data_IF_708290779873
#
_entry.id   IF_708290779873
#
_cell.length_a   1.000
_cell.length_b   1.000
_cell.length_c   1.000
_cell.angle_alpha   90.00
_cell.angle_beta   90.00
_cell.angle_gamma   90.00
#
_symmetry.space_group_name_H-M   'P 1'
#
loop_
_entity.id
_entity.type
_entity.pdbx_description
1 polymer ?
#
# COMPACT_ATOMS: atom_id res chain seq x y z
N UNK A 1 -17.68 -30.35 10.61
CA UNK A 1 -18.83 -29.47 10.67
C UNK A 1 -19.02 -28.76 9.29
N UNK A 2 -19.66 -29.72 8.58
CA UNK A 2 -20.37 -29.15 6.75
C UNK A 2 -20.90 -27.89 6.79
N UNK A 3 -20.05 -26.76 6.63
CA UNK A 3 -20.20 -25.50 6.40
C UNK A 3 -20.92 -25.82 4.74
N UNK A 4 -22.42 -25.26 4.95
CA UNK A 4 -23.00 -25.00 3.67
C UNK A 4 -22.48 -23.87 2.78
N UNK A 5 -21.23 -23.99 1.88
CA UNK A 5 -21.42 -22.36 1.18
C UNK A 5 -22.33 -21.74 0.64
N UNK A 6 -22.20 -20.12 1.17
CA UNK A 6 -23.33 -19.72 0.37
C UNK A 6 -23.02 -18.86 -0.78
N UNK A 7 -23.54 -18.95 -2.38
CA UNK A 7 -22.59 -18.81 -3.00
C UNK A 7 -23.85 -17.85 -3.65
N UNK A 8 -22.93 -16.29 -3.90
CA UNK A 8 -24.87 -15.04 -4.39
C UNK A 8 -23.96 -14.37 -5.68
N UNK A 9 -24.61 -14.28 -6.84
CA UNK A 9 -24.38 -13.38 -7.96
C UNK A 9 -24.41 -12.55 -7.92
N UNK A 10 -24.05 -11.88 -7.80
CA UNK A 10 -23.85 -10.07 -7.86
C UNK A 10 -23.99 -9.28 -8.75
N UNK A 11 -23.45 -9.85 -10.05
CA UNK A 11 -24.27 -9.58 -11.12
C UNK A 11 -24.83 -10.45 -12.23
N UNK A 12 -25.88 -10.52 -12.54
CA UNK A 12 -26.85 -11.10 -13.59
C UNK A 12 -26.93 -11.10 -14.82
N UNK A 13 -25.35 -10.94 -15.56
CA UNK A 13 -25.34 -10.46 -17.38
C UNK A 13 -25.95 -11.83 -17.42
N UNK A 14 -27.44 -11.92 -18.31
CA UNK A 14 -28.06 -13.26 -18.92
C UNK A 14 -27.46 -12.97 -20.69
N UNK A 15 -26.92 -12.34 -21.37
CA UNK A 15 -26.23 -11.80 -22.25
C UNK A 15 -25.55 -12.73 -23.06
N UNK A 16 -25.86 -13.55 -24.24
CA UNK A 16 -25.05 -14.79 -24.46
C UNK A 16 -23.39 -14.77 -25.20
N UNK A 17 -23.34 -13.31 -24.96
CA UNK A 17 -22.24 -12.93 -25.47
C UNK A 17 -21.16 -12.28 -24.81
N UNK A 18 -20.67 -12.02 -24.06
CA UNK A 18 -19.21 -11.81 -22.90
C UNK A 18 -18.20 -11.74 -23.91
N UNK A 19 -17.95 -10.58 -23.64
CA UNK A 19 -15.79 -10.56 -24.47
C UNK A 19 -15.51 -10.06 -23.19
N UNK A 20 -13.94 -10.55 -23.56
CA UNK A 20 -13.58 -10.13 -22.47
C UNK A 20 -13.18 -9.22 -21.40
N UNK A 21 -13.31 -7.92 -22.31
CA UNK A 21 -13.54 -6.59 -21.56
C UNK A 21 -14.75 -6.52 -21.12
N UNK A 22 -16.03 -6.79 -21.15
CA UNK A 22 -16.98 -7.32 -20.37
C UNK A 22 -16.88 -7.75 -18.67
N UNK A 23 -15.97 -8.50 -18.77
CA UNK A 23 -15.68 -9.01 -17.40
C UNK A 23 -14.95 -8.30 -16.61
N UNK A 24 -13.75 -7.66 -17.66
CA UNK A 24 -13.07 -7.04 -16.70
C UNK A 24 -14.24 -5.65 -15.61
N UNK A 25 -14.89 -5.28 -16.81
CA UNK A 25 -15.86 -4.21 -16.80
C UNK A 25 -16.87 -4.35 -15.41
N UNK A 26 -17.16 -5.68 -15.23
CA UNK A 26 -18.31 -6.18 -14.32
C UNK A 26 -17.47 -6.64 -13.31
N UNK A 27 -16.05 -7.29 -12.69
CA UNK A 27 -14.73 -7.50 -11.48
C UNK A 27 -14.64 -5.55 -11.37
N UNK A 28 -14.92 -4.55 -12.19
CA UNK A 28 -14.22 -3.28 -11.63
C UNK A 28 -15.44 -2.91 -11.06
N UNK A 29 -16.67 -2.68 -11.57
CA UNK A 29 -18.17 -2.51 -11.11
C UNK A 29 -17.97 -3.19 -9.71
N UNK A 30 -17.99 -4.11 -9.94
CA UNK A 30 -18.11 -5.19 -8.30
C UNK A 30 -17.06 -4.53 -7.12
N UNK A 31 -16.11 -3.75 -7.61
CA UNK A 31 -15.39 -3.35 -6.69
C UNK A 31 -15.44 -1.82 -6.47
N UNK A 32 -16.61 -0.89 -7.15
CA UNK A 32 -17.37 0.10 -6.91
C UNK A 32 -16.50 1.18 -7.82
N UNK A 33 -15.77 0.32 -8.61
CA UNK A 33 -14.56 1.90 -9.86
C UNK A 33 -15.74 1.70 -10.95
N UNK A 34 -16.09 2.44 -10.74
CA UNK A 34 -17.59 2.65 -12.05
C UNK A 34 -17.77 4.11 -12.95
N UNK A 35 -15.92 4.85 -12.81
CA UNK A 35 -15.94 6.21 -13.68
C UNK A 35 -14.91 5.75 -14.29
N UNK A 36 -14.83 6.23 -15.35
CA UNK A 36 -13.28 5.92 -16.15
C UNK A 36 -11.99 6.45 -15.69
N UNK A 37 -12.12 7.05 -15.25
CA UNK A 37 -10.55 7.58 -14.46
C UNK A 37 -10.45 6.63 -13.38
N UNK A 38 -11.47 6.40 -12.49
CA UNK A 38 -11.56 5.60 -11.42
C UNK A 38 -10.58 3.89 -11.52
N UNK A 39 -11.59 3.71 -13.09
CA UNK A 39 -11.13 2.13 -13.63
C UNK A 39 -9.37 2.26 -14.04
N UNK A 40 -9.08 3.13 -14.72
CA UNK A 40 -7.85 3.60 -15.44
C UNK A 40 -7.03 3.52 -13.84
N UNK A 41 -6.86 4.67 -13.30
CA UNK A 41 -5.74 4.56 -11.88
C UNK A 41 -5.85 3.00 -11.18
N UNK A 42 -6.96 2.37 -11.15
CA UNK A 42 -6.78 1.27 -10.41
C UNK A 42 -5.52 -0.12 -11.30
N UNK A 43 -6.54 -0.01 -12.47
CA UNK A 43 -5.25 -0.66 -13.96
C UNK A 43 -3.74 0.02 -13.91
N UNK A 44 -3.78 1.34 -13.61
CA UNK A 44 -2.52 1.44 -13.90
C UNK A 44 -1.96 2.50 -12.94
N UNK A 45 -2.02 2.13 -11.52
CA UNK A 45 -1.85 3.13 -10.21
C UNK A 45 -0.67 3.79 -10.44
N UNK A 46 -1.03 5.22 -9.82
CA UNK A 46 0.29 6.09 -9.36
C UNK A 46 1.39 5.06 -8.95
N UNK A 47 2.80 5.21 -9.61
CA UNK A 47 4.14 5.04 -9.43
C UNK A 47 4.45 5.41 -7.79
N UNK A 48 5.17 4.47 -6.97
CA UNK A 48 5.60 4.85 -5.47
C UNK A 48 6.33 6.25 -4.83
N UNK A 49 6.74 6.25 -5.86
CA UNK A 49 7.66 7.74 -6.06
C UNK A 49 7.29 9.02 -6.07
N UNK A 50 6.09 8.86 -6.91
CA UNK A 50 5.42 9.67 -7.59
C UNK A 50 3.91 10.20 -6.40
N UNK A 51 3.78 9.09 -5.04
CA UNK A 51 2.54 9.69 -4.14
C UNK A 51 3.46 10.30 -3.38
N UNK A 52 2.60 11.72 -2.96
CA UNK A 52 2.60 12.55 -1.77
C UNK A 52 2.51 12.08 -0.69
N UNK A 53 2.82 13.06 0.51
CA UNK A 53 2.24 13.06 2.03
C UNK A 53 1.06 12.80 1.75
N UNK A 54 0.19 13.98 1.05
CA UNK A 54 -0.83 14.43 1.16
C UNK A 54 -2.14 13.45 0.05
N UNK A 55 -1.51 12.97 -0.68
CA UNK A 55 -2.22 11.45 -0.78
C UNK A 55 -2.52 10.75 -0.11
N UNK A 56 -1.87 10.63 0.78
CA UNK A 56 -1.44 9.45 2.27
C UNK A 56 -2.34 10.10 3.00
N UNK A 57 -2.46 11.27 3.39
CA UNK A 57 -3.40 12.38 4.03
C UNK A 57 -2.45 12.11 5.41
N UNK A 58 -1.11 11.97 5.65
CA UNK A 58 -0.10 12.09 6.20
C UNK A 58 0.39 14.01 6.49
N UNK A 59 0.64 14.21 7.88
CA UNK A 59 0.79 15.36 7.70
C UNK A 59 2.44 15.57 7.63
N UNK A 60 2.92 16.79 6.80
CA UNK A 60 4.14 16.43 6.53
C UNK A 60 4.83 16.80 7.78
N UNK A 61 4.54 17.78 8.84
CA UNK A 61 5.10 18.20 9.86
C UNK A 61 5.75 16.63 10.77
N UNK A 62 5.04 16.04 10.88
CA UNK A 62 5.39 14.90 12.26
C UNK A 62 6.27 14.13 10.94
N UNK A 63 6.46 13.91 9.66
CA UNK A 63 7.59 13.09 8.77
C UNK A 63 8.98 14.30 8.77
N UNK A 64 8.53 15.53 8.76
CA UNK A 64 9.82 16.06 8.98
C UNK A 64 10.55 16.18 10.16
N UNK A 65 9.55 16.13 11.48
CA UNK A 65 9.33 15.79 12.77
C UNK A 65 10.79 14.46 13.24
N UNK A 66 9.92 13.39 12.71
CA UNK A 66 10.90 12.35 12.46
C UNK A 66 12.00 12.09 11.84
N UNK A 67 12.07 12.46 10.61
CA UNK A 67 13.33 12.99 9.60
C UNK A 67 14.52 13.59 10.20
N UNK A 68 13.98 14.96 11.11
CA UNK A 68 15.09 15.35 11.61
C UNK A 68 15.68 14.72 12.88
N UNK A 69 15.09 14.20 13.43
CA UNK A 69 15.26 13.00 14.89
C UNK A 69 15.99 12.05 14.10
N UNK A 70 15.83 11.36 13.32
CA UNK A 70 17.35 10.33 12.59
C UNK A 70 18.57 11.00 12.38
N UNK A 71 18.11 11.88 11.47
CA UNK A 71 19.39 12.48 11.23
C UNK A 71 20.52 13.11 12.16
N UNK A 72 19.80 13.46 13.27
CA UNK A 72 20.16 14.19 14.21
C UNK A 72 20.62 12.99 15.40
N UNK A 73 20.47 11.59 14.97
CA UNK A 73 20.80 10.46 15.73
C UNK A 73 22.32 9.85 15.07
N UNK A 74 21.85 9.71 13.64
CA UNK A 74 23.00 9.38 12.70
C UNK A 74 24.54 10.56 12.78
N UNK A 75 23.94 11.76 12.74
CA UNK A 75 25.04 13.01 12.89
C UNK A 75 25.92 12.70 14.23
N UNK A 76 25.23 11.90 15.38
CA UNK A 76 25.83 12.27 17.02
C UNK A 76 26.48 10.62 17.24
N UNK A 77 26.58 10.31 15.88
CA UNK A 77 26.19 8.39 16.18
C UNK A 77 25.91 8.09 17.35
N UNK A 78 24.60 7.86 17.24
CA UNK A 78 23.75 7.64 18.11
C UNK A 78 23.08 6.27 18.22
N UNK A 79 23.26 5.37 18.68
CA UNK A 79 23.40 3.72 18.30
C UNK A 79 21.56 3.85 17.68
N UNK A 80 21.21 3.27 17.18
CA UNK A 80 19.72 3.78 16.90
C UNK A 80 18.86 1.86 16.90
N UNK A 81 17.57 1.67 17.47
CA UNK A 81 17.31 0.57 17.46
C UNK A 81 15.59 0.77 16.84
N UNK A 82 15.74 -0.24 15.74
CA UNK A 82 14.54 -0.68 14.53
C UNK A 82 13.46 -1.83 15.35
N UNK A 83 12.51 -1.24 16.07
CA UNK A 83 11.34 -2.10 17.19
C UNK A 83 10.38 -2.30 16.48
N UNK A 84 10.24 -3.28 15.47
CA UNK A 84 9.06 -3.70 14.59
C UNK A 84 7.65 -5.03 15.20
N UNK A 85 6.78 -5.03 14.21
CA UNK A 85 6.01 -6.05 15.21
C UNK A 85 6.39 -7.13 14.65
N UNK A 86 5.35 -8.19 15.02
CA UNK A 86 5.41 -9.90 14.59
C UNK A 86 5.10 -10.21 13.44
N UNK A 87 4.12 -9.43 12.85
CA UNK A 87 3.19 -10.17 11.33
C UNK A 87 4.32 -9.74 10.40
N UNK A 88 3.95 -9.94 9.25
CA UNK A 88 4.96 -10.01 7.53
C UNK A 88 5.12 -8.77 7.60
N UNK A 89 4.30 -7.58 7.86
CA UNK A 89 4.33 -6.50 7.48
C UNK A 89 5.21 -5.82 8.57
N UNK A 90 5.15 -6.03 9.65
CA UNK A 90 5.82 -5.18 10.87
C UNK A 90 7.55 -5.72 10.32
N UNK A 91 7.61 -6.99 10.72
CA UNK A 91 9.07 -7.62 9.44
C UNK A 91 9.70 -6.78 8.54
N UNK A 92 8.61 -6.71 7.29
CA UNK A 92 8.96 -6.11 6.45
C UNK A 92 9.63 -4.64 6.27
N UNK A 93 8.58 -4.07 6.86
CA UNK A 93 9.02 -2.47 7.46
C UNK A 93 9.82 -2.68 8.18
N UNK A 94 10.58 -3.20 9.23
CA UNK A 94 11.50 -3.47 10.20
C UNK A 94 12.83 -3.58 9.01
N UNK A 95 13.21 -4.52 7.85
CA UNK A 95 13.83 -4.75 7.35
C UNK A 95 14.02 -3.69 6.37
N UNK A 96 13.84 -3.06 5.56
CA UNK A 96 12.91 -1.84 4.92
C UNK A 96 13.91 -1.01 5.39
N UNK A 97 13.15 -0.13 6.24
CA UNK A 97 14.38 0.71 7.58
C UNK A 97 15.70 0.61 7.76
N UNK A 98 16.18 -1.01 8.11
CA UNK A 98 17.28 -0.75 8.64
C UNK A 98 18.19 -0.86 7.81
N UNK A 99 17.93 -1.70 6.25
CA UNK A 99 18.61 -1.21 5.10
C UNK A 99 18.76 -0.29 4.76
N UNK A 100 18.10 1.14 4.90
CA UNK A 100 17.56 2.45 4.45
C UNK A 100 18.88 3.18 5.84
N UNK A 101 18.85 2.73 6.83
CA UNK A 101 20.03 3.21 8.15
C UNK A 101 21.75 2.91 8.01
N UNK A 102 21.36 1.27 7.50
CA UNK A 102 22.69 0.92 7.05
C UNK A 102 23.12 1.72 5.98
N UNK A 103 22.57 1.60 5.16
CA UNK A 103 23.17 2.33 3.61
C UNK A 103 23.02 3.73 3.96
N UNK A 104 22.40 4.62 4.92
CA UNK A 104 23.09 5.90 5.45
C UNK A 104 24.27 5.71 6.33
N UNK A 105 24.76 5.31 7.06
CA UNK A 105 26.17 4.16 7.76
C UNK A 105 25.71 4.91 9.17
N UNK A 106 24.71 4.51 9.52
CA UNK A 106 23.64 4.13 11.17
C UNK A 106 24.55 2.83 12.06
N UNK A 107 24.83 3.36 13.35
CA UNK A 107 25.17 2.26 14.01
C UNK A 107 23.27 1.66 14.54
N UNK A 108 22.78 0.83 13.61
CA UNK A 108 21.41 0.77 13.65
C UNK A 108 21.31 -0.91 13.72
#
# INVERSE_FOLDING_TARGET
MNERKNWQIIHDNREARTESQDVVDILLKNRGLETKKAKEEFMKPTHPEEISLADLEIDPREINKAKRRIKKAISDEERIIVYGDYDADGICATGVFWEALHAAKADA
#
